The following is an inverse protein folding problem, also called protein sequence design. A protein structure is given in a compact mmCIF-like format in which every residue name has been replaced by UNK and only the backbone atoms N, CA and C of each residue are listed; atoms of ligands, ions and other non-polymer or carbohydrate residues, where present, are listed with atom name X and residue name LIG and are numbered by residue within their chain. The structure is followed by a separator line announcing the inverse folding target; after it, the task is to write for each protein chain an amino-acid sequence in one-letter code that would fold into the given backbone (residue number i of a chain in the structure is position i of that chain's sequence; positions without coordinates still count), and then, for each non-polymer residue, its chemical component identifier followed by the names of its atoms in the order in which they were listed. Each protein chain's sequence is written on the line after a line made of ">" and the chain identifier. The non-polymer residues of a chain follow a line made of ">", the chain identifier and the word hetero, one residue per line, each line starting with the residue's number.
data_IF_679093098218
#
_entry.id   IF_679093098218
#
_cell.length_a   1.000
_cell.length_b   1.000
_cell.length_c   1.000
_cell.angle_alpha   90.00
_cell.angle_beta   90.00
_cell.angle_gamma   90.00
#
_symmetry.space_group_name_H-M   'P 1'
#
loop_
_entity.id
_entity.type
_entity.pdbx_description
1 polymer ?
#
# COMPACT_ATOMS: atom_id res chain seq x y z
N UNK A 1 19.66 -42.33 10.28
CA UNK A 1 19.62 -41.51 10.86
C UNK A 1 19.74 -40.05 9.77
N UNK A 2 17.99 -39.57 10.06
CA UNK A 2 17.87 -38.55 8.34
C UNK A 2 17.51 -37.65 9.47
N UNK A 3 18.86 -36.62 9.56
CA UNK A 3 18.34 -35.14 9.86
C UNK A 3 17.23 -34.88 9.22
N UNK A 4 16.03 -34.70 9.68
CA UNK A 4 15.00 -33.94 9.38
C UNK A 4 15.48 -32.56 9.22
N UNK A 5 15.69 -31.61 8.42
CA UNK A 5 15.64 -30.42 8.37
C UNK A 5 14.26 -30.01 8.12
N UNK A 6 13.81 -29.59 9.19
CA UNK A 6 12.57 -28.64 8.95
C UNK A 6 13.05 -27.08 8.91
N UNK A 7 12.39 -27.12 7.24
CA UNK A 7 12.90 -25.81 6.86
C UNK A 7 11.78 -25.42 7.22
N UNK A 8 12.10 -24.34 7.91
CA UNK A 8 10.90 -23.25 8.59
C UNK A 8 11.13 -22.24 6.99
N UNK A 9 9.58 -22.47 6.86
CA UNK A 9 8.40 -22.11 6.06
C UNK A 9 8.73 -20.12 6.64
N UNK A 10 9.85 -19.14 6.80
CA UNK A 10 9.31 -18.08 6.75
C UNK A 10 8.41 -17.41 6.04
N UNK A 11 7.43 -17.25 6.57
CA UNK A 11 6.35 -16.58 5.72
C UNK A 11 7.33 -15.65 5.48
N UNK A 12 6.76 -15.03 4.57
CA UNK A 12 7.70 -14.12 3.40
C UNK A 12 7.00 -12.74 3.99
N UNK A 13 7.54 -12.47 5.06
CA UNK A 13 7.10 -10.88 5.66
C UNK A 13 7.28 -10.08 4.55
N UNK A 14 5.73 -9.14 4.17
CA UNK A 14 6.43 -8.21 3.23
C UNK A 14 6.46 -6.83 3.99
N UNK A 15 7.82 -7.44 4.58
CA UNK A 15 8.48 -6.09 5.57
C UNK A 15 7.94 -5.30 7.22
N UNK A 16 6.46 -5.79 7.05
CA UNK A 16 5.80 -5.09 8.06
C UNK A 16 5.58 -6.14 9.41
N UNK A 17 6.07 -5.71 10.82
CA UNK A 17 6.22 -6.53 11.99
C UNK A 17 7.48 -7.17 11.92
N UNK A 18 7.51 -6.97 13.42
CA UNK A 18 8.74 -8.47 13.95
C UNK A 18 7.96 -9.36 14.71
N UNK A 19 8.63 -10.71 14.83
CA UNK A 19 8.15 -11.77 15.70
C UNK A 19 8.73 -11.54 16.72
N UNK A 20 9.94 -10.58 16.61
CA UNK A 20 10.65 -9.80 18.40
C UNK A 20 9.79 -8.72 19.09
N UNK A 21 8.79 -8.06 18.13
CA UNK A 21 8.28 -6.86 18.73
C UNK A 21 7.14 -7.12 19.67
N UNK A 22 7.34 -7.76 20.76
CA UNK A 22 6.44 -8.50 22.01
C UNK A 22 5.81 -7.36 22.45
N UNK A 23 5.97 -6.54 22.64
CA UNK A 23 5.39 -4.79 23.11
C UNK A 23 4.58 -4.51 21.84
N UNK A 24 4.13 -4.51 21.00
CA UNK A 24 3.57 -3.86 19.91
C UNK A 24 3.43 -2.57 19.53
N UNK A 25 5.09 -2.13 19.85
CA UNK A 25 5.50 -0.14 19.89
C UNK A 25 5.98 0.29 18.52
N UNK A 26 6.14 -0.94 17.37
CA UNK A 26 6.86 -1.34 16.48
C UNK A 26 8.24 -1.02 16.30
N UNK A 27 8.99 -1.49 17.31
CA UNK A 27 10.31 -1.53 17.50
C UNK A 27 10.73 -2.53 18.60
N UNK A 28 11.92 -3.47 18.45
CA UNK A 28 12.49 -4.00 19.58
C UNK A 28 13.00 -3.54 20.17
N UNK A 29 13.24 -3.48 21.64
CA UNK A 29 13.70 -2.82 22.66
C UNK A 29 13.43 -3.14 24.06
N UNK A 30 13.61 -2.49 24.98
CA UNK A 30 13.36 -2.96 26.48
C UNK A 30 11.99 -3.69 27.14
N UNK A 31 10.87 -3.01 26.52
CA UNK A 31 9.80 -3.10 26.92
C UNK A 31 9.62 -5.19 26.25
N UNK A 32 10.37 -5.24 25.19
CA UNK A 32 9.96 -6.56 24.88
C UNK A 32 11.05 -7.36 25.31
N UNK A 33 12.02 -6.99 25.96
CA UNK A 33 12.20 -7.84 27.03
C UNK A 33 11.54 -7.69 28.12
N UNK A 34 11.12 -6.82 29.09
CA UNK A 34 10.19 -7.15 29.46
C UNK A 34 9.33 -8.08 29.46
N UNK A 35 8.68 -8.01 28.59
CA UNK A 35 7.75 -8.99 27.83
C UNK A 35 8.28 -10.55 28.28
N UNK A 36 9.22 -10.88 27.56
CA UNK A 36 9.80 -12.07 27.57
C UNK A 36 10.15 -12.65 28.98
N UNK A 37 10.65 -11.26 29.82
CA UNK A 37 11.14 -11.86 31.05
C UNK A 37 10.07 -12.17 32.54
N UNK A 38 8.98 -11.26 31.80
CA UNK A 38 7.39 -11.58 32.89
C UNK A 38 6.75 -12.54 32.34
N UNK A 39 7.10 -12.85 30.88
CA UNK A 39 5.88 -14.24 30.55
C UNK A 39 7.06 -15.50 30.42
N UNK A 40 7.96 -15.98 31.26
CA UNK A 40 8.92 -16.85 31.42
C UNK A 40 7.92 -18.17 31.82
N UNK A 41 8.17 -18.98 30.60
CA UNK A 41 7.64 -20.63 31.16
C UNK A 41 5.86 -20.38 31.04
N UNK A 42 5.19 -19.02 30.04
CA UNK A 42 4.18 -19.11 29.27
C UNK A 42 3.85 -19.02 28.07
N UNK A 43 2.98 -19.27 26.70
CA UNK A 43 2.67 -18.71 25.31
C UNK A 43 3.10 -17.10 25.18
N UNK A 44 2.56 -16.62 25.92
CA UNK A 44 2.53 -15.33 25.60
C UNK A 44 3.99 -14.82 25.28
N UNK A 45 4.88 -14.61 25.62
CA UNK A 45 6.17 -13.91 25.08
C UNK A 45 7.43 -15.14 23.99
N UNK A 46 6.24 -15.60 23.24
CA UNK A 46 7.12 -16.91 22.44
C UNK A 46 7.43 -16.09 21.45
N UNK A 47 8.49 -15.47 20.78
CA UNK A 47 8.77 -14.71 19.77
C UNK A 47 9.56 -15.72 18.81
N UNK A 48 9.79 -17.32 19.15
CA UNK A 48 10.13 -18.43 18.27
C UNK A 48 9.26 -19.47 18.07
N UNK A 49 8.02 -18.79 18.56
CA UNK A 49 6.75 -19.71 18.25
C UNK A 49 6.40 -21.40 18.63
N UNK A 50 7.59 -21.74 19.56
CA UNK A 50 7.86 -22.88 19.78
C UNK A 50 6.82 -23.42 21.09
N UNK A 51 5.86 -22.72 21.23
CA UNK A 51 4.52 -22.43 22.89
C UNK A 51 5.28 -22.01 23.96
N UNK A 52 6.43 -21.77 23.85
CA UNK A 52 7.04 -21.20 25.47
C UNK A 52 7.63 -20.47 25.33
N UNK A 53 7.56 -19.31 26.13
CA UNK A 53 8.72 -18.15 26.34
C UNK A 53 9.47 -18.94 27.20
N UNK A 54 10.87 -18.58 26.82
CA UNK A 54 12.40 -19.24 27.54
C UNK A 54 13.44 -18.61 27.15
N UNK A 55 14.84 -19.40 27.12
CA UNK A 55 16.28 -18.34 26.79
C UNK A 55 16.36 -18.37 25.58
N UNK A 56 15.71 -18.94 24.08
CA UNK A 56 15.64 -19.02 22.75
C UNK A 56 14.86 -17.27 22.45
N UNK A 57 14.17 -17.83 22.92
CA UNK A 57 13.21 -16.36 22.90
C UNK A 57 13.64 -14.93 23.53
N UNK A 58 14.31 -15.00 24.58
CA UNK A 58 15.18 -13.97 24.78
C UNK A 58 16.66 -13.43 23.90
N UNK A 59 17.02 -14.57 22.74
CA UNK A 59 18.23 -14.45 22.86
C UNK A 59 17.84 -13.35 21.02
N UNK A 60 16.37 -14.26 20.48
CA UNK A 60 15.79 -13.96 19.32
C UNK A 60 15.86 -12.32 19.80
N UNK A 61 15.19 -11.22 20.53
CA UNK A 61 14.44 -9.94 21.16
C UNK A 61 16.00 -9.74 21.03
N UNK A 62 17.19 -10.06 21.78
CA UNK A 62 18.41 -9.53 21.76
C UNK A 62 19.17 -9.26 20.49
N UNK A 63 18.64 -10.27 19.49
CA UNK A 63 18.89 -10.01 18.11
C UNK A 63 19.01 -9.12 17.45
N UNK A 64 17.62 -8.73 17.57
CA UNK A 64 16.93 -7.82 17.31
C UNK A 64 16.89 -6.28 17.58
N UNK A 65 17.86 -6.00 18.83
CA UNK A 65 17.71 -4.98 19.68
C UNK A 65 17.83 -4.03 18.54
N UNK A 66 16.86 -2.52 19.06
CA UNK A 66 17.31 -1.44 18.23
C UNK A 66 16.38 -1.89 16.80
N UNK A 67 15.68 -3.06 16.34
CA UNK A 67 15.33 -2.96 15.13
C UNK A 67 13.79 -2.43 14.76
N UNK A 68 13.85 -1.82 13.87
CA UNK A 68 12.19 -0.93 13.84
C UNK A 68 11.51 -2.28 12.72
N UNK A 69 10.43 -2.41 12.88
CA UNK A 69 9.56 -2.91 12.57
C UNK A 69 8.98 -2.79 11.42
N UNK A 70 9.24 -1.60 10.78
CA UNK A 70 8.53 -1.62 9.60
C UNK A 70 9.63 -0.51 8.78
N UNK A 71 9.29 -0.11 7.39
CA UNK A 71 10.32 0.92 6.85
C UNK A 71 9.47 2.07 6.63
N UNK A 72 8.67 2.34 7.41
CA UNK A 72 8.28 3.47 7.09
C UNK A 72 9.36 5.11 7.65
N UNK A 73 9.44 5.99 7.15
CA UNK A 73 9.88 7.38 7.85
C UNK A 73 9.41 7.76 9.24
N UNK A 74 9.95 8.01 9.96
CA UNK A 74 10.19 9.00 11.49
C UNK A 74 8.99 9.42 11.96
N UNK A 75 8.14 10.70 10.57
CA UNK A 75 7.37 11.27 10.51
C UNK A 75 6.35 10.40 10.45
N UNK A 76 6.09 9.66 10.39
CA UNK A 76 5.15 8.06 9.79
C UNK A 76 4.68 7.36 11.23
N UNK A 77 3.76 7.64 11.70
CA UNK A 77 2.96 6.97 13.01
C UNK A 77 2.70 5.53 12.89
N UNK A 78 3.28 4.49 12.95
CA UNK A 78 2.86 2.99 12.74
C UNK A 78 2.17 2.49 14.09
N UNK A 79 1.24 1.83 14.04
CA UNK A 79 1.23 0.69 15.23
C UNK A 79 0.75 -0.59 14.71
N UNK A 80 0.61 -1.43 15.60
CA UNK A 80 0.37 -3.10 14.80
C UNK A 80 -0.51 -3.65 16.00
N UNK A 81 -1.22 -3.85 15.42
CA UNK A 81 -2.20 -4.82 16.17
C UNK A 81 -1.91 -6.84 15.29
N UNK A 82 -0.99 -7.26 15.97
CA UNK A 82 -0.92 -8.73 15.88
C UNK A 82 -1.68 -9.55 16.48
N UNK A 83 -3.26 -9.08 16.74
CA UNK A 83 -4.03 -10.16 17.13
C UNK A 83 -4.71 -9.90 16.05
N UNK A 84 -4.87 -9.23 15.01
CA UNK A 84 -5.67 -9.15 14.29
C UNK A 84 -4.96 -9.00 13.06
N UNK A 85 -3.41 -8.83 13.05
CA UNK A 85 -2.86 -8.77 11.78
C UNK A 85 -2.91 -7.95 10.82
N UNK A 86 -2.83 -6.39 11.51
CA UNK A 86 -3.23 -5.24 11.08
C UNK A 86 -1.81 -4.34 11.58
N UNK A 87 -2.18 -3.80 10.54
CA UNK A 87 -0.96 -2.21 11.08
C UNK A 87 -1.95 -0.90 10.59
N UNK A 88 -1.85 -0.10 11.52
CA UNK A 88 -2.88 1.15 11.28
C UNK A 88 -1.38 1.88 10.93
N UNK A 89 -1.47 3.05 10.19
CA UNK A 89 -0.35 4.37 9.90
C UNK A 89 -0.90 5.30 9.46
N UNK A 90 -0.73 6.62 10.44
CA UNK A 90 -1.37 7.85 10.97
C UNK A 90 0.07 8.78 10.23
N UNK A 91 -0.36 9.40 9.68
CA UNK A 91 0.22 10.45 8.44
C UNK A 91 -0.23 11.93 8.23
N UNK A 92 0.42 12.76 7.71
CA UNK A 92 -0.30 14.08 7.51
C UNK A 92 -0.41 14.22 5.87
N UNK A 93 0.20 13.42 5.57
CA UNK A 93 0.47 13.00 3.57
C UNK A 93 1.28 13.78 3.11
N UNK A 94 1.81 14.86 4.10
CA UNK A 94 3.43 15.54 3.12
C UNK A 94 4.27 14.99 3.24
N UNK A 95 5.16 15.17 2.00
CA UNK A 95 6.46 14.68 1.64
C UNK A 95 7.73 15.12 2.39
N UNK A 96 8.08 14.36 2.56
CA UNK A 96 9.81 14.74 3.48
C UNK A 96 10.61 15.42 2.27
N UNK A 97 10.46 15.67 1.26
CA UNK A 97 11.15 16.47 0.47
C UNK A 97 10.45 17.85 -0.28
N UNK A 98 10.92 18.54 -0.81
CA UNK A 98 11.01 20.02 -1.42
C UNK A 98 9.47 19.65 -2.05
N UNK A 99 8.18 20.17 -2.03
CA UNK A 99 6.94 19.88 -2.84
C UNK A 99 6.71 21.31 -3.72
N UNK A 100 6.57 20.93 -4.86
CA UNK A 100 6.67 22.27 -5.64
C UNK A 100 8.00 22.54 -6.24
N UNK A 101 7.70 23.59 -7.20
CA UNK A 101 7.21 24.11 -7.50
C UNK A 101 6.09 22.98 -9.32
N UNK A 102 4.91 23.34 -9.24
CA UNK A 102 3.81 22.53 -10.18
C UNK A 102 4.28 22.85 -10.96
N UNK A 103 4.90 22.98 -12.03
CA UNK A 103 5.24 23.43 -13.34
C UNK A 103 5.88 22.66 -14.17
N UNK A 104 4.58 21.85 -15.10
CA UNK A 104 5.28 21.27 -15.82
C UNK A 104 6.56 21.75 -17.02
N UNK A 105 7.13 21.19 -18.08
CA UNK A 105 8.20 21.65 -19.34
C UNK A 105 7.10 22.21 -19.71
N UNK A 106 7.50 23.90 -19.83
CA UNK A 106 6.70 25.04 -20.37
C UNK A 106 5.70 25.68 -19.36
N UNK A 107 5.49 26.91 -19.80
CA UNK A 107 4.73 27.68 -19.18
C UNK A 107 3.15 28.30 -18.72
N UNK A 108 2.73 26.77 -19.46
CA UNK A 108 1.61 26.71 -19.69
C UNK A 108 0.76 25.45 -18.97
N UNK A 109 1.72 24.93 -18.03
CA UNK A 109 1.01 24.02 -16.78
C UNK A 109 1.62 24.53 -16.04
N UNK A 110 0.31 24.81 -14.82
CA UNK A 110 0.40 25.35 -13.52
C UNK A 110 -0.85 24.62 -12.41
N UNK A 111 0.02 24.14 -11.51
CA UNK A 111 -1.05 23.78 -10.70
C UNK A 111 -1.23 24.42 -9.29
N UNK A 112 -2.57 25.38 -9.14
CA UNK A 112 -2.62 26.46 -8.09
C UNK A 112 -3.03 25.97 -6.57
N UNK A 113 -2.86 24.06 -6.70
CA UNK A 113 -2.70 24.14 -4.80
C UNK A 113 -1.88 23.97 -4.61
N UNK A 114 -2.07 24.07 -3.25
CA UNK A 114 -1.31 23.58 -1.80
C UNK A 114 -1.07 22.91 -1.71
N UNK A 115 -0.32 22.46 -1.03
CA UNK A 115 0.00 20.74 0.17
C UNK A 115 -0.37 20.96 1.19
N UNK A 116 -1.47 20.12 1.35
CA UNK A 116 -1.79 20.37 3.31
C UNK A 116 -1.99 18.87 4.13
N UNK A 117 -1.47 19.30 5.39
CA UNK A 117 -1.75 17.95 6.52
C UNK A 117 -3.04 17.73 6.28
N UNK A 118 -3.15 16.05 5.82
CA UNK A 118 -4.49 15.17 5.58
C UNK A 118 -5.17 14.78 6.91
N UNK A 119 -4.15 14.51 7.86
CA UNK A 119 -4.63 13.86 8.78
C UNK A 119 -4.88 12.36 8.55
N UNK A 120 -4.37 11.56 7.82
CA UNK A 120 -4.88 10.43 7.02
C UNK A 120 -4.31 8.88 8.41
N UNK A 121 -5.28 8.25 8.24
CA UNK A 121 -4.92 6.98 8.85
C UNK A 121 -5.91 5.44 7.89
N UNK A 122 -4.46 5.11 7.59
CA UNK A 122 -4.11 3.75 6.54
C UNK A 122 -4.45 2.29 7.56
N UNK A 123 -4.95 1.42 6.96
CA UNK A 123 -4.86 0.25 7.66
C UNK A 123 -4.86 -0.71 6.46
N UNK A 124 -3.18 -1.46 7.05
CA UNK A 124 -2.68 -2.47 5.81
C UNK A 124 -2.90 -4.11 7.13
N UNK A 125 -2.94 -5.17 5.48
CA UNK A 125 -2.72 -6.56 6.12
C UNK A 125 -1.28 -6.50 6.65
N UNK A 126 -1.07 -7.25 7.39
CA UNK A 126 0.58 -7.81 7.51
C UNK A 126 0.75 -9.12 6.99
N UNK A 127 -0.52 -9.90 6.37
CA UNK A 127 -0.29 -10.99 5.80
C UNK A 127 -1.13 -10.78 4.08
N UNK A 128 -0.45 -10.54 3.22
CA UNK A 128 -1.82 -10.23 2.30
C UNK A 128 -1.51 -11.40 1.50
N UNK A 129 -2.79 -12.32 0.92
CA UNK A 129 -3.21 -13.24 0.43
C UNK A 129 -3.23 -12.85 -0.84
N UNK A 130 -2.37 -13.26 -1.97
CA UNK A 130 -2.09 -13.32 -3.23
C UNK A 130 -3.54 -14.35 -3.60
N UNK A 131 -4.04 -13.54 -4.56
CA UNK A 131 -5.57 -14.15 -5.44
C UNK A 131 -5.39 -14.38 -6.73
N UNK A 132 -5.39 -15.34 -8.14
CA UNK A 132 -4.90 -15.16 -9.11
C UNK A 132 -5.53 -14.49 -9.74
N UNK A 133 -7.07 -13.63 -9.77
CA UNK A 133 -7.45 -13.07 -10.43
C UNK A 133 -7.81 -11.77 -9.32
N UNK A 134 -7.72 -10.57 -10.14
CA UNK A 134 -7.72 -9.35 -9.33
C UNK A 134 -9.04 -9.08 -8.71
N UNK A 135 -8.58 -8.86 -7.23
CA UNK A 135 -9.83 -8.76 -6.55
C UNK A 135 -10.58 -7.21 -6.64
N UNK A 136 -9.97 -6.26 -7.10
CA UNK A 136 -10.44 -5.19 -7.66
C UNK A 136 -9.44 -4.15 -8.71
N UNK A 137 -10.45 -4.04 -9.78
CA UNK A 137 -10.09 -3.11 -10.91
C UNK A 137 -9.57 -1.76 -10.58
N UNK A 138 -8.81 -1.24 -10.71
CA UNK A 138 -8.71 0.29 -9.75
C UNK A 138 -8.38 1.41 -11.55
N UNK A 139 -8.73 0.48 -12.72
CA UNK A 139 -8.69 1.62 -14.07
C UNK A 139 -9.94 2.54 -13.75
N UNK A 140 -10.54 1.66 -13.18
CA UNK A 140 -12.70 2.69 -13.07
C UNK A 140 -12.53 3.42 -11.75
N UNK A 141 -11.68 3.67 -10.91
CA UNK A 141 -11.97 4.15 -9.77
C UNK A 141 -11.16 5.27 -9.90
N UNK A 142 -11.01 6.41 -8.69
CA UNK A 142 -10.29 7.91 -8.61
C UNK A 142 -9.65 7.63 -6.64
N UNK A 143 -8.45 8.13 -7.23
CA UNK A 143 -8.29 8.36 -5.40
C UNK A 143 -7.31 7.80 -5.43
N UNK A 144 -6.76 6.99 -4.13
CA UNK A 144 -5.41 6.74 -3.33
C UNK A 144 -5.65 4.84 -3.47
N UNK A 145 -4.81 4.58 -3.92
CA UNK A 145 -4.90 3.31 -4.16
C UNK A 145 -3.82 2.43 -3.14
N UNK A 146 -2.89 3.38 -2.40
CA UNK A 146 -1.48 2.73 -1.52
C UNK A 146 -0.77 4.14 -0.67
N UNK A 147 0.00 3.65 -0.29
CA UNK A 147 0.80 4.70 0.90
C UNK A 147 2.60 4.40 0.65
N UNK A 148 2.97 5.43 -0.16
CA UNK A 148 5.00 5.20 0.33
C UNK A 148 4.76 5.29 1.62
N UNK A 149 6.03 4.97 1.64
CA UNK A 149 7.19 4.73 2.83
C UNK A 149 7.03 6.00 3.56
N UNK A 150 7.14 7.33 2.92
CA UNK A 150 7.00 8.45 3.21
C UNK A 150 6.27 9.30 3.97
N UNK A 151 5.08 8.28 3.66
CA UNK A 151 3.39 8.98 4.00
C UNK A 151 2.68 9.58 3.00
N UNK A 152 3.23 9.32 1.91
CA UNK A 152 2.21 10.10 0.80
C UNK A 152 1.68 9.23 0.44
N UNK A 153 0.43 9.25 0.02
CA UNK A 153 -0.58 8.55 -1.02
C UNK A 153 -0.03 8.35 -2.17
N UNK A 154 -0.39 7.25 -2.29
CA UNK A 154 -0.15 6.05 -4.02
C UNK A 154 -1.61 6.11 -4.35
N UNK A 155 -1.48 6.83 -5.38
CA UNK A 155 -2.94 7.36 -6.32
C UNK A 155 -3.16 6.49 -7.41
N UNK A 156 -4.38 6.25 -7.97
CA UNK A 156 -4.65 5.16 -9.05
C UNK A 156 -3.87 6.07 -10.08
N UNK A 157 -3.85 5.44 -11.06
CA UNK A 157 -2.96 5.95 -12.90
C UNK A 157 -3.51 7.38 -13.43
N UNK A 158 -5.21 7.61 -12.87
CA UNK A 158 -5.71 8.82 -13.46
C UNK A 158 -6.07 9.71 -12.19
N UNK A 159 -6.16 10.84 -13.07
CA UNK A 159 -6.64 12.32 -12.71
C UNK A 159 -7.95 12.43 -12.74
N UNK A 160 -8.54 13.42 -12.22
CA UNK A 160 -10.35 14.18 -12.67
C UNK A 160 -10.02 13.92 -14.02
N UNK A 161 -11.47 13.58 -14.46
CA UNK A 161 -11.68 13.34 -15.66
C UNK A 161 -11.40 12.09 -16.32
N UNK A 162 -10.97 11.41 -15.91
CA UNK A 162 -9.91 9.99 -16.15
C UNK A 162 -9.00 10.47 -17.71
N UNK A 163 -8.73 11.26 -17.31
CA UNK A 163 -7.16 11.50 -17.72
C UNK A 163 -6.05 10.74 -16.98
N UNK A 164 -4.78 10.54 -18.10
CA UNK A 164 -3.82 10.17 -17.70
C UNK A 164 -2.75 11.08 -16.62
N UNK A 165 -2.90 10.67 -15.66
CA UNK A 165 -2.18 11.58 -14.75
C UNK A 165 -0.66 12.34 -15.10
N UNK A 166 0.29 11.00 -15.31
CA UNK A 166 1.71 11.13 -15.32
C UNK A 166 2.02 11.88 -16.80
N UNK A 167 1.16 11.56 -17.97
CA UNK A 167 1.39 12.77 -19.16
C UNK A 167 0.55 13.90 -19.28
N UNK A 168 -0.42 14.05 -18.19
CA UNK A 168 -1.56 15.57 -18.55
C UNK A 168 -1.11 16.22 -17.96
N UNK A 169 -1.04 16.01 -16.00
CA UNK A 169 -0.58 16.88 -14.91
C UNK A 169 0.49 17.28 -14.66
N UNK A 170 0.55 18.56 -13.89
CA UNK A 170 1.40 19.35 -13.96
C UNK A 170 1.84 18.70 -12.03
N UNK A 171 2.92 18.01 -12.39
CA UNK A 171 3.96 17.47 -10.75
C UNK A 171 5.59 18.61 -10.70
N UNK A 172 5.55 18.45 -9.43
CA UNK A 172 6.77 18.72 -9.46
C UNK A 172 8.15 18.05 -9.42
N UNK A 173 9.54 18.22 -9.21
CA UNK A 173 10.51 17.62 -9.28
C UNK A 173 10.82 16.42 -9.02
N UNK A 174 9.54 15.49 -7.85
CA UNK A 174 9.67 14.43 -7.20
C UNK A 174 8.33 13.68 -8.05
N UNK A 175 7.66 14.38 -8.76
CA UNK A 175 6.36 13.52 -9.85
C UNK A 175 5.64 13.03 -8.95
N UNK A 176 5.04 14.18 -7.83
CA UNK A 176 3.72 14.42 -7.32
C UNK A 176 3.51 15.54 -7.28
N UNK A 177 2.01 16.02 -7.09
CA UNK A 177 1.09 16.92 -6.92
C UNK A 177 -0.12 17.05 -6.10
N UNK A 178 -0.24 18.22 -5.93
CA UNK A 178 -1.73 18.50 -4.88
C UNK A 178 -2.97 18.33 -5.72
N UNK A 179 -4.08 17.91 -5.49
CA UNK A 179 -4.87 17.76 -5.20
C UNK A 179 -5.61 18.64 -4.73
N UNK A 180 -7.30 19.77 -5.17
CA UNK A 180 -8.19 20.56 -4.80
C UNK A 180 -8.00 21.15 -3.53
N UNK A 181 -8.30 19.61 -2.40
CA UNK A 181 -8.02 19.88 -1.38
C UNK A 181 -7.35 19.63 -0.37
N UNK A 182 -5.91 19.69 -0.96
CA UNK A 182 -4.30 19.91 -1.06
C UNK A 182 -3.89 18.47 -0.56
N UNK A 183 -4.30 17.72 -0.96
CA UNK A 183 -3.80 16.00 -1.00
C UNK A 183 -2.76 16.17 -1.58
N UNK A 184 -1.23 15.86 -1.62
CA UNK A 184 0.05 15.86 -2.21
C UNK A 184 -0.13 14.03 -2.68
N UNK A 185 0.16 13.69 -3.32
CA UNK A 185 0.81 11.81 -3.62
C UNK A 185 0.79 11.83 -5.30
N UNK A 186 1.67 10.99 -5.61
CA UNK A 186 2.03 10.51 -6.73
C UNK A 186 1.13 9.36 -7.26
N UNK A 187 1.35 9.40 -8.67
CA UNK A 187 0.67 8.86 -9.94
C UNK A 187 1.76 7.89 -10.42
N UNK A 188 3.24 7.26 -10.11
CA UNK A 188 3.93 7.43 -10.66
C UNK A 188 5.32 7.09 -9.63
N UNK A 189 5.84 6.30 -9.90
CA UNK A 189 7.35 6.27 -9.08
C UNK A 189 8.41 7.33 -9.35
N UNK A 190 8.70 8.10 -8.33
CA UNK A 190 8.78 9.36 -7.68
C UNK A 190 10.65 9.02 -7.58
N UNK A 191 11.74 10.20 -7.65
CA UNK A 191 12.85 10.11 -7.90
C UNK A 191 13.32 10.20 -6.25
N UNK A 192 12.41 10.33 -5.31
CA UNK A 192 12.75 10.30 -3.69
C UNK A 192 13.11 8.65 -3.79
N UNK A 193 12.69 7.77 -3.99
CA UNK A 193 13.24 6.74 -3.96
C UNK A 193 13.56 5.72 -4.89
N UNK A 194 14.90 6.69 -5.33
CA UNK A 194 15.64 6.22 -6.55
C UNK A 194 16.76 5.30 -6.07
N UNK A 195 16.60 4.75 -4.98
CA UNK A 195 17.46 3.64 -3.85
C UNK A 195 17.53 2.14 -5.02
N UNK A 196 18.51 1.34 -4.76
CA UNK A 196 18.52 0.52 -5.55
C UNK A 196 19.16 -0.88 -4.00
N UNK A 197 18.55 -2.25 -4.03
CA UNK A 197 19.19 -3.35 -3.05
C UNK A 197 20.35 -3.85 -3.69
N UNK A 198 21.13 -4.78 -3.16
CA UNK A 198 22.28 -4.97 -3.79
C UNK A 198 22.44 -5.80 -4.74
N UNK A 199 21.39 -6.30 -5.46
CA UNK A 199 21.57 -7.17 -6.77
C UNK A 199 20.99 -5.92 -8.03
N UNK A 200 20.36 -4.95 -7.62
CA UNK A 200 20.00 -3.78 -8.49
C UNK A 200 18.51 -3.65 -8.78
N UNK A 201 18.01 -4.53 -7.84
CA UNK A 201 16.30 -4.39 -7.64
C UNK A 201 16.40 -2.92 -6.74
N UNK A 202 15.27 -2.07 -7.56
CA UNK A 202 14.34 -0.98 -6.80
C UNK A 202 14.00 -1.56 -5.28
N UNK A 203 14.52 -0.42 -4.58
CA UNK A 203 14.22 -0.51 -3.31
C UNK A 203 12.53 0.11 -3.78
N UNK A 204 11.99 -0.33 -2.05
CA UNK A 204 10.19 -0.59 -1.33
C UNK A 204 10.02 1.03 -1.63
N UNK A 205 9.05 1.16 -2.08
CA UNK A 205 8.31 2.50 -2.46
C UNK A 205 7.20 2.51 -1.41
N UNK A 206 6.80 1.32 -1.02
CA UNK A 206 5.45 1.89 0.09
C UNK A 206 4.52 0.45 -0.52
N UNK A 207 3.30 0.42 -0.03
CA UNK A 207 2.18 -0.39 -0.20
C UNK A 207 0.86 -0.37 -0.80
N UNK A 208 0.38 -0.93 -1.57
CA UNK A 208 -1.05 -1.14 -2.24
C UNK A 208 -1.52 -1.26 -0.93
N UNK A 209 -3.11 -0.72 -0.60
CA UNK A 209 -4.03 -0.94 0.17
C UNK A 209 -4.53 -2.47 0.47
N UNK A 210 -4.12 -3.40 -0.52
CA UNK A 210 -4.05 -4.85 0.07
C UNK A 210 -2.73 -5.42 0.61
N UNK A 211 -2.24 -4.74 0.92
CA UNK A 211 -0.62 -4.91 2.03
C UNK A 211 0.13 -5.40 1.26
N UNK A 212 0.20 -5.64 -0.04
CA UNK A 212 1.38 -5.92 -0.74
C UNK A 212 2.25 -5.06 -1.06
N UNK A 213 3.81 -5.01 -1.46
CA UNK A 213 4.83 -4.29 -1.18
C UNK A 213 4.62 -3.85 -2.77
N UNK A 214 4.93 -2.02 -3.25
CA UNK A 214 5.46 -1.63 -4.40
C UNK A 214 6.76 -0.98 -4.22
N UNK A 215 7.37 -1.90 -5.04
CA UNK A 215 8.94 -1.63 -5.57
C UNK A 215 8.87 -0.26 -6.74
N UNK A 216 10.30 0.12 -6.83
CA UNK A 216 10.48 0.95 -8.27
C UNK A 216 10.74 0.08 -9.38
N UNK A 217 10.83 1.36 -10.63
CA UNK A 217 10.97 0.48 -11.66
C UNK A 217 11.75 -0.76 -12.13
N UNK A 218 13.50 -1.29 -11.19
CA UNK A 218 14.62 -1.68 -11.87
C UNK A 218 13.89 -3.22 -11.10
N UNK A 219 13.60 -4.35 -12.07
CA UNK A 219 14.04 -6.00 -11.46
C UNK A 219 15.58 -6.26 -10.73
N UNK A 220 16.13 -5.58 -11.87
CA UNK A 220 17.70 -6.06 -11.31
C UNK A 220 18.93 -4.46 -11.79
N UNK A 221 19.93 -5.05 -11.34
CA UNK A 221 20.58 -3.92 -12.47
C UNK A 221 20.71 -3.67 -13.74
N UNK A 222 20.22 -2.70 -14.37
CA UNK A 222 20.01 -2.32 -15.47
C UNK A 222 19.07 -2.92 -16.40
N UNK A 223 18.19 -3.88 -15.78
CA UNK A 223 17.08 -4.24 -16.11
C UNK A 223 15.44 -4.00 -15.67
N UNK A 224 14.59 -3.06 -16.61
CA UNK A 224 13.30 -2.68 -16.44
C UNK A 224 11.93 -4.05 -15.98
N UNK A 225 11.76 -3.67 -15.00
CA UNK A 225 10.67 -5.02 -14.42
C UNK A 225 9.46 -5.21 -15.54
N UNK A 226 9.20 -3.79 -16.08
CA UNK A 226 8.38 -4.00 -17.76
C UNK A 226 8.91 -4.68 -18.75
N UNK A 227 10.33 -4.83 -18.93
CA UNK A 227 10.93 -5.02 -20.05
C UNK A 227 11.24 -6.62 -19.74
N UNK A 228 10.60 -7.56 -18.86
CA UNK A 228 10.70 -8.79 -18.82
C UNK A 228 9.76 -9.47 -19.75
N UNK A 229 10.21 -10.75 -20.18
CA UNK A 229 9.35 -11.13 -21.28
C UNK A 229 9.00 -12.82 -21.06
N UNK A 230 9.48 -13.34 -20.03
CA UNK A 230 9.40 -14.23 -19.50
C UNK A 230 8.08 -15.29 -18.47
N UNK A 231 8.54 -15.80 -17.71
CA UNK A 231 7.51 -16.21 -16.29
C UNK A 231 7.27 -15.11 -15.45
N UNK A 232 8.45 -14.25 -15.16
CA UNK A 232 8.54 -13.29 -14.48
C UNK A 232 8.23 -11.75 -14.89
N UNK A 233 7.51 -11.95 -15.87
CA UNK A 233 6.92 -10.50 -16.56
C UNK A 233 5.58 -9.87 -15.75
N UNK A 234 5.56 -8.72 -15.60
CA UNK A 234 4.49 -8.19 -14.82
C UNK A 234 3.56 -8.44 -15.78
N UNK A 235 2.39 -8.73 -14.98
CA UNK A 235 1.09 -8.71 -15.29
C UNK A 235 -0.02 -7.44 -15.69
N UNK A 236 -0.80 -7.66 -15.62
CA UNK A 236 -1.73 -6.49 -16.14
C UNK A 236 -1.95 -5.62 -14.74
N UNK A 237 -2.04 -5.86 -13.39
CA UNK A 237 -1.67 -5.10 -12.33
C UNK A 237 -0.31 -4.25 -12.18
N UNK A 238 0.49 -5.08 -13.17
CA UNK A 238 2.37 -4.36 -12.37
C UNK A 238 2.88 -5.06 -11.43
N UNK A 239 2.30 -6.44 -11.49
CA UNK A 239 2.73 -6.93 -9.84
C UNK A 239 3.47 -8.45 -11.08
N UNK A 240 4.28 -9.06 -10.07
CA UNK A 240 4.61 -10.44 -10.59
C UNK A 240 4.99 -11.32 -9.01
N UNK A 241 5.84 -12.36 -9.05
CA UNK A 241 5.85 -13.13 -8.17
C UNK A 241 7.65 -13.43 -7.80
N UNK A 242 8.57 -13.10 -6.93
CA UNK A 242 9.61 -13.08 -7.56
C UNK A 242 10.48 -14.05 -5.81
N UNK A 243 11.14 -15.03 -6.40
CA UNK A 243 11.51 -15.95 -5.23
C UNK A 243 11.67 -15.55 -3.72
N UNK A 244 12.21 -14.44 -3.57
CA UNK A 244 13.11 -13.91 -2.85
C UNK A 244 12.12 -12.58 -2.01
N UNK A 245 11.51 -12.04 -2.67
CA UNK A 245 10.57 -10.73 -2.27
C UNK A 245 9.03 -11.03 -2.15
N UNK A 246 8.80 -12.35 -3.03
CA UNK A 246 7.27 -12.73 -3.02
C UNK A 246 6.70 -12.03 -3.81
N UNK A 247 4.86 -11.87 -4.12
CA UNK A 247 4.12 -11.18 -4.67
C UNK A 247 4.93 -9.81 -4.05
N UNK A 248 4.96 -9.08 -5.43
CA UNK A 248 4.49 -7.43 -5.03
C UNK A 248 4.28 -6.63 -6.79
N UNK A 249 3.99 -5.80 -6.37
CA UNK A 249 3.90 -4.86 -7.57
C UNK A 249 5.60 -3.66 -8.24
N UNK A 250 5.36 -3.35 -9.42
CA UNK A 250 6.39 -1.90 -9.40
C UNK A 250 5.53 -1.03 -9.95
N UNK A 251 6.18 0.20 -9.39
CA UNK A 251 5.85 1.33 -9.75
C UNK A 251 6.68 1.62 -11.21
N UNK A 252 6.82 2.44 -12.31
CA UNK A 252 6.90 2.47 -13.35
C UNK A 252 7.16 4.41 -13.47
N UNK A 253 8.52 4.89 -14.08
CA UNK A 253 8.35 6.25 -14.56
C UNK A 253 7.26 6.81 -15.81
N UNK A 254 7.19 7.53 -15.68
CA UNK A 254 6.00 8.31 -17.24
C UNK A 254 7.53 8.53 -17.96
N UNK A 255 8.08 8.11 -19.04
CA UNK A 255 9.59 8.77 -19.40
C UNK A 255 10.77 7.71 -18.99
N UNK A 256 11.78 7.35 -20.08
CA UNK A 256 12.91 6.52 -19.50
C UNK A 256 13.38 7.27 -18.06
N UNK A 257 13.38 6.11 -17.52
CA UNK A 257 14.25 6.04 -16.16
C UNK A 257 15.51 7.04 -15.92
N UNK A 258 16.42 7.09 -16.85
CA UNK A 258 17.86 7.41 -16.68
C UNK A 258 17.55 8.78 -17.20
N UNK A 259 16.49 9.21 -17.44
CA UNK A 259 16.22 10.59 -17.84
C UNK A 259 14.73 11.19 -18.07
N UNK A 260 14.11 11.18 -16.81
CA UNK A 260 12.87 11.05 -16.32
C UNK A 260 12.50 12.57 -17.04
N UNK A 261 13.01 13.22 -17.03
CA UNK A 261 12.58 14.97 -18.14
C UNK A 261 12.46 14.41 -19.40
N UNK A 262 13.38 13.54 -20.12
CA UNK A 262 13.63 13.56 -21.17
C UNK A 262 12.52 12.70 -22.19
N UNK A 263 11.37 12.32 -21.82
CA UNK A 263 10.49 11.56 -22.84
C UNK A 263 9.33 10.67 -22.37
N UNK A 264 8.62 10.71 -23.00
CA UNK A 264 7.23 9.63 -22.52
C UNK A 264 7.81 8.54 -22.52
N UNK A 265 7.37 7.79 -22.11
CA UNK A 265 7.45 6.10 -21.66
C UNK A 265 5.88 5.70 -22.10
N UNK A 266 5.49 5.37 -23.29
CA UNK A 266 3.98 4.79 -23.40
C UNK A 266 3.85 3.46 -23.24
N UNK A 267 4.75 2.63 -22.64
CA UNK A 267 4.12 1.25 -22.55
C UNK A 267 4.57 1.16 -20.83
N UNK A 268 4.60 2.50 -20.01
CA UNK A 268 4.65 2.22 -18.69
C UNK A 268 3.24 2.49 -17.88
N UNK A 269 2.05 2.55 -18.44
CA UNK A 269 0.25 2.45 -18.05
C UNK A 269 0.47 0.99 -17.38
N UNK A 270 0.07 1.30 -16.27
CA UNK A 270 -0.78 1.97 -15.50
C UNK A 270 0.13 2.70 -14.20
N UNK A 271 1.64 2.83 -14.45
CA UNK A 271 2.42 3.51 -13.80
C UNK A 271 2.96 3.74 -12.46
N UNK A 272 1.91 2.93 -11.75
CA UNK A 272 1.78 2.27 -10.00
C UNK A 272 1.23 1.15 -10.25
N UNK A 273 0.23 0.55 -9.90
CA UNK A 273 -0.69 -0.72 -10.18
C UNK A 273 -2.02 -0.50 -10.97
N UNK A 274 -2.76 -0.82 -11.61
CA UNK A 274 -3.97 -1.24 -12.34
C UNK A 274 -5.14 -2.01 -11.42
N UNK A 275 -4.45 -2.62 -10.71
CA UNK A 275 -5.44 -3.71 -9.98
C UNK A 275 -4.52 -4.04 -8.45
N UNK A 276 -5.78 -5.13 -7.81
CA UNK A 276 -5.34 -5.69 -6.59
C UNK A 276 -5.42 -7.10 -6.85
N UNK A 277 -4.66 -7.86 -6.17
CA UNK A 277 -4.45 -8.92 -6.24
C UNK A 277 -4.73 -10.00 -4.58
N UNK A 278 -4.34 -8.60 -3.79
CA UNK A 278 -4.65 -8.98 -2.13
C UNK A 278 -6.44 -8.48 -2.18
N UNK A 279 -6.76 -8.53 -0.88
CA UNK A 279 -7.83 -7.84 -0.58
C UNK A 279 -7.62 -6.83 0.06
N UNK A 280 -8.19 -5.53 0.07
CA UNK A 280 -7.81 -4.08 0.04
C UNK A 280 -8.83 -3.96 1.69
N UNK A 281 -8.36 -3.08 2.59
CA UNK A 281 -8.88 -2.73 3.55
C UNK A 281 -10.03 -1.90 2.86
N UNK A 282 -11.26 -1.84 3.13
CA UNK A 282 -12.04 -1.53 2.82
C UNK A 282 -12.50 0.26 3.22
N UNK A 283 -11.81 0.40 4.44
CA UNK A 283 -11.69 1.61 5.10
C UNK A 283 -11.02 2.64 5.03
N UNK A 284 -9.99 2.38 4.27
CA UNK A 284 -9.20 3.05 3.33
C UNK A 284 -9.42 4.08 2.20
N UNK A 285 -10.53 3.36 1.53
CA UNK A 285 -11.38 4.26 0.70
C UNK A 285 -12.55 5.11 1.12
N UNK A 286 -12.84 5.60 2.22
CA UNK A 286 -13.91 6.54 2.74
C UNK A 286 -12.91 7.67 3.22
N UNK A 287 -11.81 7.98 3.70
CA UNK A 287 -11.26 9.04 4.07
C UNK A 287 -10.62 9.89 3.44
N UNK A 288 -11.64 10.85 2.44
CA UNK A 288 -11.20 12.13 2.05
C UNK A 288 -11.51 13.11 3.66
N UNK A 289 -9.72 13.40 4.21
CA UNK A 289 -9.71 14.54 4.90
C UNK A 289 -10.55 14.97 5.91
N UNK A 290 -11.01 14.96 7.35
CA UNK A 290 -11.41 15.78 8.33
C UNK A 290 -11.30 17.30 8.49
N UNK A 291 -11.98 18.15 8.27
CA UNK A 291 -11.77 19.30 8.39
C UNK A 291 -13.16 19.80 8.74
N UNK A 292 -13.37 20.41 9.74
CA UNK A 292 -14.81 20.67 10.76
C UNK A 292 -15.56 21.54 10.31
N UNK A 293 -17.00 21.39 10.13
CA UNK A 293 -18.00 22.50 10.11
C UNK A 293 -19.32 21.98 9.30
N UNK A 294 -20.06 21.61 9.85
CA UNK A 294 -21.66 22.03 9.65
C UNK A 294 -22.03 21.28 8.68
N UNK A 295 -23.38 20.11 8.76
CA UNK A 295 -24.69 20.74 8.62
C UNK A 295 -25.21 20.04 7.54
N UNK A 296 -25.52 18.40 7.31
CA UNK A 296 -26.55 18.05 6.51
C UNK A 296 -26.57 16.94 5.93
N UNK A 297 -27.30 15.86 6.46
CA UNK A 297 -27.12 14.72 6.08
C UNK A 297 -27.13 14.73 4.18
N UNK A 298 -26.00 13.66 4.32
CA UNK A 298 -25.73 12.84 2.47
C UNK A 298 -24.76 11.90 2.66
N UNK A 299 -25.61 10.82 2.90
CA UNK A 299 -24.79 9.52 2.43
C UNK A 299 -23.82 9.64 1.52
N UNK A 300 -22.41 9.69 2.13
CA UNK A 300 -21.35 8.86 1.21
C UNK A 300 -21.87 8.06 0.19
N UNK A 301 -22.13 8.78 -1.18
CA UNK A 301 -22.55 7.30 -1.60
C UNK A 301 -21.59 6.67 -2.71
N UNK A 302 -21.55 5.20 -2.29
CA UNK A 302 -21.11 4.11 -2.84
C UNK A 302 -20.66 4.01 -4.17
N UNK A 303 -19.31 4.12 -4.59
CA UNK A 303 -19.33 4.71 -6.14
C UNK A 303 -19.11 3.76 -7.41
N UNK A 304 -19.51 2.14 -6.94
CA UNK A 304 -19.69 0.89 -7.32
C UNK A 304 -21.07 0.93 -7.54
N UNK A 305 -22.02 1.62 -6.34
CA UNK A 305 -23.38 1.15 -6.98
C UNK A 305 -24.30 2.08 -7.70
N UNK A 306 -23.71 3.72 -7.50
CA UNK A 306 -23.96 4.45 -8.67
C UNK A 306 -23.57 4.29 -9.87
N UNK A 307 -22.67 4.01 -10.31
CA UNK A 307 -22.27 3.36 -11.38
C UNK A 307 -23.31 2.43 -12.10
N UNK A 308 -23.48 1.23 -11.36
CA UNK A 308 -24.09 -0.07 -11.74
C UNK A 308 -25.79 0.40 -11.66
N UNK A 309 -26.26 1.78 -11.37
CA UNK A 309 -27.56 1.87 -10.98
C UNK A 309 -28.44 1.33 -9.79
N UNK A 310 -27.50 0.94 -8.87
CA UNK A 310 -28.41 -0.31 -7.97
C UNK A 310 -28.64 0.77 -6.60
N UNK A 311 -30.43 0.66 -6.28
CA UNK A 311 -30.52 1.35 -5.38
C UNK A 311 -29.70 1.21 -4.22
N UNK A 312 -29.94 2.20 -3.30
CA UNK A 312 -28.99 2.88 -2.09
C UNK A 312 -29.18 1.56 -0.63
N UNK A 313 -30.63 1.46 -0.77
CA UNK A 313 -30.91 -0.03 0.56
C UNK A 313 -29.67 -0.69 0.31
N UNK A 314 -30.18 -1.08 -1.33
CA UNK A 314 -29.39 -2.72 -1.08
C UNK A 314 -27.76 -2.80 -1.66
N UNK A 315 -27.23 -1.45 -1.90
CA UNK A 315 -25.87 -0.83 -1.95
C UNK A 315 -25.11 -1.23 -0.47
N UNK A 316 -26.18 -0.35 0.79
CA UNK A 316 -25.73 -0.46 1.76
C UNK A 316 -25.84 -1.74 2.41
N UNK A 317 -27.00 -2.83 2.07
CA UNK A 317 -26.89 -3.82 2.66
C UNK A 317 -25.52 -4.67 2.14
N UNK A 318 -25.40 -4.66 0.42
CA UNK A 318 -24.16 -5.35 0.39
C UNK A 318 -22.78 -4.90 0.43
N UNK A 319 -22.26 -3.92 0.94
CA UNK A 319 -21.38 -3.24 1.72
C UNK A 319 -21.09 -3.62 2.90
N UNK A 320 -22.67 -3.54 3.88
CA UNK A 320 -22.16 -3.87 5.19
C UNK A 320 -22.05 -5.40 5.65
N UNK A 321 -22.90 -6.64 4.68
CA UNK A 321 -22.24 -7.71 4.35
C UNK A 321 -21.05 -8.12 4.64
N UNK A 322 -20.53 -8.91 5.41
CA UNK A 322 -19.17 -9.02 6.02
C UNK A 322 -18.71 -9.80 4.27
N UNK A 323 -17.12 -9.64 4.13
CA UNK A 323 -16.15 -10.31 3.25
C UNK A 323 -17.45 -9.47 1.84
N UNK A 324 -17.90 -8.40 1.99
CA UNK A 324 -18.08 -7.82 0.81
C UNK A 324 -18.31 -6.46 0.66
N UNK A 325 -17.67 -5.68 1.72
CA UNK A 325 -17.25 -4.38 1.85
C UNK A 325 -16.41 -3.63 0.63
N UNK A 326 -16.19 -4.06 -0.34
CA UNK A 326 -15.57 -3.57 -1.51
C UNK A 326 -16.53 -3.50 -2.58
N UNK A 327 -17.96 -3.99 -2.26
CA UNK A 327 -18.71 -3.85 -3.63
C UNK A 327 -18.79 -2.26 -3.33
N UNK A 328 -19.06 -1.81 -2.36
CA UNK A 328 -19.08 0.40 -2.30
C UNK A 328 -18.36 0.63 -3.29
N UNK A 329 -17.03 0.03 -3.64
CA UNK A 329 -16.64 0.75 -4.45
C UNK A 329 -16.44 0.70 -5.86
N UNK A 330 -16.15 -1.09 -6.43
CA UNK A 330 -16.53 -1.56 -7.62
C UNK A 330 -17.94 -2.61 -7.84
N UNK A 331 -18.77 -2.54 -7.52
CA UNK A 331 -19.95 -3.27 -8.43
C UNK A 331 -19.32 -4.72 -9.22
N UNK A 332 -19.19 -6.32 -8.77
CA UNK A 332 -18.80 -7.46 -9.30
C UNK A 332 -20.27 -8.01 -9.26
N UNK A 333 -19.64 -8.77 -10.15
CA UNK A 333 -20.44 -10.30 -10.08
C UNK A 333 -20.92 -10.80 -8.33
N UNK A 334 -19.63 -10.99 -8.14
CA UNK A 334 -19.89 -11.17 -6.70
C UNK A 334 -20.62 -9.92 -5.76
N UNK A 335 -20.67 -8.98 -5.99
CA UNK A 335 -21.28 -8.17 -5.38
C UNK A 335 -22.61 -8.52 -5.83
N UNK A 336 -23.65 -8.70 -6.97
CA UNK A 336 -24.58 -8.88 -7.53
C UNK A 336 -25.21 -10.60 -6.60
N UNK A 337 -24.50 -11.45 -6.79
CA UNK A 337 -24.16 -11.95 -6.46
C UNK A 337 -24.65 -12.66 -4.52
N UNK A 338 -23.78 -11.79 -4.02
CA UNK A 338 -24.42 -10.80 -2.54
C UNK A 338 -25.78 -10.37 -2.05
N UNK A 339 -26.15 -9.33 -3.42
CA UNK A 339 -27.31 -8.35 -3.37
C UNK A 339 -28.72 -9.49 -3.68
N UNK A 340 -28.14 -10.48 -4.72
CA UNK A 340 -29.68 -11.23 -4.68
C UNK A 340 -29.74 -12.22 -3.37
N UNK A 341 -28.74 -12.67 -2.69
CA UNK A 341 -28.63 -13.64 -1.62
C UNK A 341 -29.19 -13.28 -0.10
N UNK A 342 -28.47 -12.17 0.10
CA UNK A 342 -28.64 -11.54 1.56
C UNK A 342 -29.31 -10.29 1.68
N UNK A 343 -29.42 -9.44 0.64
CA UNK A 343 -30.25 -7.97 0.21
C UNK A 343 -31.81 -7.96 -0.40
N UNK A 344 -32.06 -9.18 -1.18
CA UNK A 344 -33.48 -9.02 -1.58
C UNK A 344 -33.48 -8.85 -2.87
N UNK A 345 -32.51 -8.04 -3.60
CA UNK A 345 -32.16 -7.49 -5.19
C UNK A 345 -32.70 -8.85 -5.95
#
# INVERSE_FOLDING_TARGET
>A
MFLATCLMMLAQSNGLGCATDLSEDGTVGFDDLTVVLSQWNTPNGDANQDGTTNFPDLVLVLSDFNRVCHPFSSDVDVQFDYDNRMVTISTSGLADHVMGPFSGPGATCQNPNTPSDQNRTIMLPMDPVFTPNPSVNLLNTLGPVGVAINGVALYNPYDGGGVDAPSTICMDGFKGHPSPDGSYHYHQWSPRFDGTLSNGHSELIGYGYDGFPVFGPWESAGVLAKDLTDENQLDACNGHDDPILGWHYHAVAYGPVKDIDAGEDPDGFPWIFGCFHGEPVAGNFGGGGGGGGGGGGGGGGCNGCAQNTIPPPICNCVHTTPGYESCCMVWTPACQAAAEQFCGF
#
